data_IF_896786815501
#
_entry.id   IF_896786815501
#
_cell.length_a   1.000
_cell.length_b   1.000
_cell.length_c   1.000
_cell.angle_alpha   90.00
_cell.angle_beta   90.00
_cell.angle_gamma   90.00
#
_symmetry.space_group_name_H-M   'P 1'
#
loop_
_entity.id
_entity.type
_entity.pdbx_description
1 polymer ?
#
# COMPACT_ATOMS: atom_id res chain seq x y z
N UNK A 1 11.58 -14.54 -0.90
CA UNK A 1 10.25 -14.42 -1.15
C UNK A 1 10.26 -13.87 -2.42
N UNK A 2 8.96 -14.08 -3.19
CA UNK A 2 8.66 -13.73 -4.27
C UNK A 2 8.25 -12.69 -4.29
N UNK A 3 7.77 -11.69 -5.63
CA UNK A 3 7.57 -10.30 -5.49
C UNK A 3 6.13 -10.22 -5.38
N UNK A 4 5.08 -11.65 -5.90
CA UNK A 4 4.16 -11.95 -5.43
C UNK A 4 3.79 -11.44 -4.09
N UNK A 5 4.44 -12.29 -3.09
CA UNK A 5 4.62 -12.71 -1.61
C UNK A 5 4.14 -11.16 -1.24
N UNK A 6 5.63 -10.05 -1.17
CA UNK A 6 5.64 -8.86 -0.88
C UNK A 6 4.44 -8.23 -1.33
N UNK A 7 3.70 -8.11 -2.63
CA UNK A 7 2.13 -7.83 -2.85
C UNK A 7 1.34 -7.96 -1.89
N UNK A 8 1.03 -9.32 -1.66
CA UNK A 8 0.24 -9.46 -0.96
C UNK A 8 0.29 -9.24 0.28
N UNK A 9 1.46 -9.45 1.37
CA UNK A 9 1.52 -8.52 2.33
C UNK A 9 1.33 -7.19 2.18
N UNK A 10 1.48 -6.31 1.51
CA UNK A 10 1.22 -5.59 1.28
C UNK A 10 -0.28 -4.98 0.89
N UNK A 11 -1.16 -5.75 0.53
CA UNK A 11 -2.24 -5.07 0.45
C UNK A 11 -2.90 -5.67 1.05
N UNK A 12 -2.85 -6.60 2.20
CA UNK A 12 -3.42 -7.18 3.61
C UNK A 12 -3.02 -5.94 4.39
N UNK A 13 -1.52 -5.28 4.61
CA UNK A 13 -1.65 -4.29 5.35
C UNK A 13 -2.64 -3.34 4.90
N UNK A 14 -2.55 -2.61 4.21
CA UNK A 14 -3.92 -1.49 3.36
C UNK A 14 -4.87 -1.86 4.13
N UNK A 15 -5.78 -3.08 3.88
CA UNK A 15 -6.94 -3.52 4.30
C UNK A 15 -7.11 -3.40 5.60
N UNK A 16 -5.81 -3.94 6.82
CA UNK A 16 -5.48 -4.03 8.13
C UNK A 16 -5.38 -2.77 8.84
N UNK A 17 -4.79 -1.39 7.66
CA UNK A 17 -5.14 -0.31 8.75
C UNK A 17 -5.97 0.54 8.78
N UNK A 18 -6.59 0.46 10.28
CA UNK A 18 -7.54 1.04 10.93
C UNK A 18 -7.56 2.22 10.35
N UNK A 19 -9.23 2.72 10.46
CA UNK A 19 -9.69 3.99 9.83
C UNK A 19 -8.89 5.21 10.51
N UNK A 20 -8.85 4.85 11.82
CA UNK A 20 -8.14 6.21 12.59
C UNK A 20 -7.04 6.07 12.28
N UNK A 21 -6.31 6.12 12.32
CA UNK A 21 -4.91 6.48 11.29
C UNK A 21 -4.88 7.63 10.91
N UNK A 22 -5.89 7.31 9.85
CA UNK A 22 -5.98 8.91 9.25
C UNK A 22 -6.14 10.20 10.22
N UNK A 23 -6.70 10.08 11.62
CA UNK A 23 -7.04 10.77 12.12
C UNK A 23 -5.71 11.12 13.18
N UNK A 24 -5.02 10.28 13.72
CA UNK A 24 -3.61 10.29 14.32
C UNK A 24 -2.60 11.01 14.02
N UNK A 25 -2.07 10.72 12.43
CA UNK A 25 -1.37 11.18 11.48
C UNK A 25 -1.55 10.85 9.93
N UNK A 26 -2.20 11.95 9.63
CA UNK A 26 -2.36 12.26 8.14
C UNK A 26 -1.48 12.17 7.28
N UNK A 27 -0.31 12.80 7.54
CA UNK A 27 0.83 12.60 6.98
C UNK A 27 1.60 11.56 6.73
N UNK A 28 1.35 10.42 7.79
CA UNK A 28 2.33 9.18 6.99
C UNK A 28 1.09 8.38 6.73
N UNK A 29 -0.29 8.71 6.90
CA UNK A 29 -1.02 7.62 6.43
C UNK A 29 -1.34 8.10 4.66
N UNK A 30 -0.39 9.28 4.29
CA UNK A 30 -0.28 10.32 3.05
C UNK A 30 0.36 9.08 2.13
N UNK A 31 1.82 9.28 3.33
CA UNK A 31 2.61 8.82 2.55
C UNK A 31 3.04 7.66 2.02
N UNK A 32 2.27 6.67 3.15
CA UNK A 32 1.56 4.96 2.60
C UNK A 32 0.91 5.11 1.53
N UNK A 33 0.28 5.33 1.69
CA UNK A 33 -0.97 5.58 0.72
C UNK A 33 -0.22 6.12 -0.57
N UNK A 34 0.66 6.78 -0.99
CA UNK A 34 1.24 7.52 -1.83
C UNK A 34 2.52 6.22 -2.14
N UNK A 35 3.13 5.52 -1.58
CA UNK A 35 3.67 4.34 -1.95
C UNK A 35 3.03 3.12 -2.28
N UNK A 36 1.90 2.88 -1.84
CA UNK A 36 1.10 1.55 -1.84
C UNK A 36 0.62 2.42 -3.38
N UNK A 37 0.05 3.42 -4.19
CA UNK A 37 -0.23 3.72 -5.10
C UNK A 37 0.73 3.48 -6.22
N UNK A 38 2.40 4.26 -5.66
CA UNK A 38 3.14 3.67 -6.60
C UNK A 38 3.14 2.11 -6.93
N UNK A 39 3.27 1.56 -6.16
CA UNK A 39 3.52 -0.03 -5.76
C UNK A 39 2.41 -0.51 -7.09
N UNK A 40 1.26 -0.26 -6.89
CA UNK A 40 -0.25 -0.85 -7.61
C UNK A 40 -0.28 -0.27 -8.97
N UNK A 41 0.46 1.34 -8.96
CA UNK A 41 0.57 1.40 -10.46
C UNK A 41 1.77 0.81 -11.39
N UNK A 42 2.76 0.80 -10.61
CA UNK A 42 4.25 -0.46 -10.90
C UNK A 42 3.98 -1.40 -11.98
N UNK A 43 2.55 -1.98 -10.59
CA UNK A 43 1.94 -3.51 -10.80
C UNK A 43 1.39 -3.42 -12.63
N UNK A 44 0.22 -2.42 -12.58
CA UNK A 44 -0.44 -2.32 -13.64
C UNK A 44 0.32 -2.08 -15.32
N UNK A 45 1.54 -1.40 -14.64
CA UNK A 45 2.83 -1.32 -15.87
C UNK A 45 3.58 -2.48 -15.86
N UNK A 46 3.70 -3.15 -14.95
CA UNK A 46 4.26 -4.57 -15.12
C UNK A 46 3.77 -5.87 -15.60
N UNK A 47 2.20 -5.73 -15.37
CA UNK A 47 1.49 -6.51 -16.18
C UNK A 47 0.78 -6.23 -17.56
N UNK A 48 1.07 -5.32 -18.48
CA UNK A 48 0.83 -4.75 -19.45
C UNK A 48 2.27 -5.40 -20.30
#
# INVERSE_FOLDING_TARGET
MTLDVLLTTIDAVLEALPEDIDKEHPERLKIIRDILGLVITARKLHAL
#
